data_IF_717593705820
#
_entry.id   IF_717593705820
#
_cell.length_a   1.000
_cell.length_b   1.000
_cell.length_c   1.000
_cell.angle_alpha   90.00
_cell.angle_beta   90.00
_cell.angle_gamma   90.00
#
_symmetry.space_group_name_H-M   'P 1'
#
loop_
_entity.id
_entity.type
_entity.pdbx_description
1 polymer ?
#
# COMPACT_ATOMS: atom_id res chain seq x y z
N UNK A 1 20.07 -20.85 6.13
CA UNK A 1 18.68 -20.01 7.18
C UNK A 1 17.96 -19.25 5.54
N UNK A 2 16.61 -19.49 5.49
CA UNK A 2 15.72 -18.93 4.05
C UNK A 2 16.23 -17.25 4.98
N UNK A 3 16.74 -16.20 4.17
CA UNK A 3 16.76 -14.76 4.39
C UNK A 3 15.16 -14.33 4.47
N UNK A 4 14.99 -14.10 5.21
CA UNK A 4 13.65 -12.71 5.95
C UNK A 4 13.35 -12.04 4.67
N UNK A 5 12.30 -12.01 4.12
CA UNK A 5 11.82 -11.59 2.56
C UNK A 5 11.87 -9.79 3.39
N UNK A 6 12.54 -8.77 2.57
CA UNK A 6 12.50 -7.35 3.37
C UNK A 6 11.92 -6.51 2.17
N UNK A 7 11.62 -5.22 2.76
CA UNK A 7 10.60 -4.29 2.23
C UNK A 7 11.45 -3.97 0.39
N UNK A 8 12.57 -3.89 0.95
CA UNK A 8 13.61 -4.14 -0.68
C UNK A 8 13.29 -5.06 -1.81
N UNK A 9 12.75 -5.73 -1.41
CA UNK A 9 12.73 -7.18 -1.92
C UNK A 9 11.60 -7.04 -3.02
N UNK A 10 10.65 -6.83 -1.96
CA UNK A 10 9.09 -6.50 -2.94
C UNK A 10 9.20 -5.45 -3.30
N UNK A 11 10.04 -4.39 -3.19
CA UNK A 11 10.03 -2.70 -3.89
C UNK A 11 11.14 -3.12 -5.57
N UNK A 12 11.26 -4.25 -5.29
CA UNK A 12 12.34 -5.17 -6.59
C UNK A 12 11.55 -5.75 -7.12
N UNK A 13 10.57 -6.58 -6.95
CA UNK A 13 9.84 -7.55 -7.41
C UNK A 13 8.90 -7.06 -8.22
N UNK A 14 7.80 -5.74 -7.35
CA UNK A 14 7.13 -5.12 -7.76
C UNK A 14 7.49 -4.29 -9.17
N UNK A 15 8.72 -3.72 -9.12
CA UNK A 15 9.82 -2.84 -10.22
C UNK A 15 9.53 -3.61 -11.57
N UNK A 16 10.07 -4.81 -11.51
CA UNK A 16 10.08 -5.71 -12.45
C UNK A 16 8.46 -6.23 -12.83
N UNK A 17 7.83 -6.57 -12.30
CA UNK A 17 6.33 -6.71 -12.55
C UNK A 17 5.44 -5.39 -13.06
N UNK A 18 5.93 -4.35 -12.92
CA UNK A 18 5.32 -3.04 -13.56
C UNK A 18 5.86 -2.86 -14.82
N UNK A 19 7.46 -3.32 -15.18
CA UNK A 19 8.26 -3.43 -16.30
C UNK A 19 7.51 -4.34 -17.07
N UNK A 20 6.93 -5.56 -17.14
CA UNK A 20 7.11 -6.35 -17.81
C UNK A 20 5.00 -6.18 -18.06
N UNK A 21 4.05 -6.01 -16.93
CA UNK A 21 2.78 -6.60 -17.32
C UNK A 21 1.94 -5.52 -17.04
N UNK A 22 2.78 -3.64 -16.87
CA UNK A 22 2.08 -2.93 -16.44
C UNK A 22 2.62 -1.21 -17.09
N UNK A 23 3.58 -1.82 -18.59
CA UNK A 23 4.71 -1.12 -19.16
C UNK A 23 3.97 0.28 -19.54
N UNK A 24 2.35 0.35 -20.04
CA UNK A 24 1.60 1.27 -19.59
C UNK A 24 1.22 2.59 -18.72
N UNK A 25 1.38 1.86 -17.83
CA UNK A 25 1.74 2.79 -16.47
C UNK A 25 3.06 3.22 -16.09
N UNK A 26 3.78 2.11 -16.52
CA UNK A 26 5.28 2.12 -16.27
C UNK A 26 6.45 3.18 -16.33
N UNK A 27 5.57 3.66 -18.02
CA UNK A 27 5.81 4.60 -18.80
C UNK A 27 5.34 6.00 -19.01
N UNK A 28 4.48 5.89 -18.19
CA UNK A 28 4.09 7.90 -17.69
C UNK A 28 5.00 8.97 -17.36
N UNK A 29 5.02 9.98 -17.51
CA UNK A 29 5.09 10.50 -16.33
C UNK A 29 5.45 10.31 -14.82
N UNK A 30 6.27 10.81 -14.54
CA UNK A 30 6.22 10.49 -12.64
C UNK A 30 4.64 11.13 -12.01
N UNK A 31 4.46 12.72 -12.49
CA UNK A 31 3.34 12.82 -12.09
C UNK A 31 1.90 12.14 -12.24
N UNK A 32 1.79 11.97 -13.89
CA UNK A 32 0.98 11.38 -14.33
C UNK A 32 0.84 9.40 -13.31
N UNK A 33 1.65 8.52 -12.85
CA UNK A 33 2.32 7.92 -12.35
C UNK A 33 1.06 8.18 -10.29
N UNK A 34 1.84 9.12 -10.30
CA UNK A 34 1.23 9.47 -8.82
C UNK A 34 0.19 9.56 -8.59
N UNK A 35 -0.53 10.15 -9.78
CA UNK A 35 -2.11 10.70 -9.74
C UNK A 35 -2.55 9.40 -10.21
N UNK A 36 -2.33 8.06 -11.08
CA UNK A 36 -3.06 6.97 -10.97
C UNK A 36 -3.04 6.37 -10.03
N UNK A 37 -1.74 6.63 -9.14
CA UNK A 37 -1.89 5.47 -7.89
C UNK A 37 -2.37 6.21 -6.79
N UNK A 38 -2.72 7.24 -6.71
CA UNK A 38 -3.60 8.20 -5.72
C UNK A 38 -5.29 7.79 -6.73
N UNK A 39 -5.25 7.86 -7.73
CA UNK A 39 -6.92 7.34 -7.87
C UNK A 39 -7.28 5.85 -7.40
N UNK A 40 -6.27 4.69 -7.54
CA UNK A 40 -6.37 3.61 -6.71
C UNK A 40 -6.59 3.60 -5.29
N UNK A 41 -5.97 4.91 -4.76
CA UNK A 41 -6.08 4.50 -3.09
C UNK A 41 -7.79 5.09 -2.85
N UNK A 42 -7.93 5.73 -3.53
CA UNK A 42 -9.08 6.46 -3.49
C UNK A 42 -10.45 5.22 -3.94
N UNK A 43 -10.45 4.37 -5.14
CA UNK A 43 -10.84 3.48 -4.91
C UNK A 43 -11.06 2.48 -3.81
N UNK A 44 -9.70 2.12 -3.31
CA UNK A 44 -9.78 0.94 -2.24
C UNK A 44 -10.33 1.79 -1.04
N UNK A 45 -10.29 3.21 -1.09
CA UNK A 45 -11.42 3.74 0.04
C UNK A 45 -12.97 3.86 0.27
N UNK A 46 -13.39 4.02 -1.64
CA UNK A 46 -14.04 3.09 -1.74
C UNK A 46 -14.95 1.93 -1.59
N UNK A 47 -13.78 1.03 -1.98
CA UNK A 47 -14.39 -0.65 -1.21
C UNK A 47 -14.66 -0.84 0.18
N UNK A 48 -14.03 0.26 1.03
CA UNK A 48 -13.82 -0.28 2.30
C UNK A 48 -15.03 0.71 2.93
N UNK A 49 -15.21 1.64 2.23
CA UNK A 49 -16.58 2.33 2.87
C UNK A 49 -17.74 1.49 2.53
N UNK A 50 -18.00 0.25 1.83
CA UNK A 50 -18.73 -0.81 1.15
C UNK A 50 -19.57 -1.47 2.69
N UNK A 51 -20.87 -2.00 2.95
CA UNK A 51 -21.17 -2.47 3.65
C UNK A 51 -21.31 -3.64 2.63
N UNK A 52 -20.97 -4.67 3.31
CA UNK A 52 -20.90 -6.39 3.59
C UNK A 52 -21.71 -7.49 3.87
N UNK A 53 -22.69 -7.55 3.26
CA UNK A 53 -24.25 -8.37 4.54
C UNK A 53 -23.78 -9.74 4.89
N UNK A 54 -22.36 -10.79 4.88
CA UNK A 54 -21.67 -11.45 4.93
C UNK A 54 -20.53 -11.47 5.30
N UNK A 55 -20.02 -11.91 6.73
CA UNK A 55 -18.96 -11.98 7.44
C UNK A 55 -17.85 -12.93 6.40
N UNK A 56 -18.04 -14.00 5.74
CA UNK A 56 -16.79 -14.71 5.09
C UNK A 56 -16.88 -13.69 3.50
N UNK A 57 -17.87 -13.20 3.20
CA UNK A 57 -17.53 -11.93 1.62
C UNK A 57 -16.92 -10.83 2.09
N UNK A 58 -16.90 -10.34 3.46
CA UNK A 58 -16.25 -9.55 4.09
C UNK A 58 -14.80 -9.68 3.97
N UNK A 59 -14.46 -11.03 4.69
CA UNK A 59 -13.00 -11.43 4.44
C UNK A 59 -12.10 -11.05 3.12
N UNK A 60 -12.86 -12.02 2.80
CA UNK A 60 -12.36 -11.97 1.00
C UNK A 60 -11.79 -11.09 0.41
N UNK A 61 -12.67 -9.89 0.81
CA UNK A 61 -12.95 -8.44 0.59
C UNK A 61 -11.59 -7.59 0.76
N UNK A 62 -11.49 -7.92 2.05
CA UNK A 62 -10.31 -7.36 2.84
C UNK A 62 -9.28 -7.88 2.17
N UNK A 63 -8.94 -9.11 2.33
CA UNK A 63 -7.75 -9.71 1.71
C UNK A 63 -7.26 -9.33 0.52
N UNK A 64 -8.13 -9.03 -0.58
CA UNK A 64 -8.20 -8.45 -1.69
C UNK A 64 -7.57 -7.22 -2.16
N UNK A 65 -8.90 -6.69 -0.93
CA UNK A 65 -8.17 -5.34 -0.93
C UNK A 65 -7.14 -4.50 -0.57
N UNK A 66 -6.23 -5.71 0.61
CA UNK A 66 -5.43 -5.90 1.01
C UNK A 66 -4.36 -5.50 -0.05
N UNK A 67 -4.08 -6.72 -0.86
CA UNK A 67 -2.82 -7.36 -2.03
C UNK A 67 -2.90 -6.21 -2.92
N UNK A 68 -4.10 -5.75 -3.41
CA UNK A 68 -4.20 -4.83 -4.21
C UNK A 68 -4.20 -3.10 -3.86
N UNK A 69 -4.11 -2.53 -2.46
CA UNK A 69 -3.36 -1.44 -2.16
C UNK A 69 -1.86 -1.66 -1.66
N UNK A 70 -1.47 -2.89 -1.53
CA UNK A 70 -0.30 -3.13 -0.88
C UNK A 70 0.88 -2.62 -2.00
N UNK A 71 0.37 -3.77 -3.08
CA UNK A 71 0.94 -3.66 -4.91
C UNK A 71 1.37 -2.14 -5.18
N UNK A 72 -0.19 -1.10 -4.92
CA UNK A 72 -0.33 0.39 -5.83
C UNK A 72 0.72 0.76 -4.49
N UNK A 73 1.12 0.52 -2.86
CA UNK A 73 1.85 1.21 -2.32
C UNK A 73 3.42 0.88 -2.86
N UNK A 74 3.54 -0.16 -3.33
CA UNK A 74 4.69 -0.02 -3.45
C UNK A 74 5.58 0.28 -4.66
N UNK A 75 4.17 0.45 -5.78
CA UNK A 75 4.75 0.84 -7.00
C UNK A 75 4.34 2.12 -6.97
N UNK A 76 3.74 3.02 -6.20
CA UNK A 76 3.95 4.52 -5.45
C UNK A 76 5.57 4.90 -4.72
N UNK A 77 5.45 3.81 -3.74
CA UNK A 77 7.07 4.13 -3.39
C UNK A 77 7.83 4.04 -4.10
N UNK A 78 7.74 3.01 -4.97
CA UNK A 78 9.16 3.07 -6.43
C UNK A 78 8.96 4.35 -7.53
N UNK A 79 8.23 4.92 -7.61
CA UNK A 79 7.74 6.08 -8.50
C UNK A 79 8.51 7.25 -7.75
N UNK A 80 8.04 7.43 -6.18
CA UNK A 80 8.97 8.39 -5.43
C UNK A 80 10.38 8.23 -5.55
N UNK A 81 10.99 7.35 -5.55
CA UNK A 81 12.29 6.45 -5.42
C UNK A 81 12.50 6.42 -3.69
N UNK A 82 11.68 5.71 -3.12
CA UNK A 82 11.76 5.80 -1.68
C UNK A 82 12.34 4.25 -1.31
N UNK A 83 12.73 4.52 -0.02
CA UNK A 83 13.30 3.03 0.42
C UNK A 83 12.65 3.00 1.30
N UNK A 84 11.61 2.19 1.43
CA UNK A 84 10.35 2.23 2.59
C UNK A 84 11.21 1.42 3.71
N UNK A 85 11.84 0.66 3.76
CA UNK A 85 12.34 0.43 5.04
C UNK A 85 12.89 1.64 5.89
N UNK A 86 13.84 2.47 4.90
CA UNK A 86 14.47 3.66 5.72
C UNK A 86 13.38 4.29 5.69
N UNK A 87 12.39 4.69 5.49
CA UNK A 87 11.46 5.81 5.32
C UNK A 87 10.04 5.13 7.10
N UNK A 88 10.11 3.84 7.02
CA UNK A 88 9.38 3.19 8.14
C UNK A 88 10.37 3.33 9.43
N UNK A 89 11.83 3.01 9.33
CA UNK A 89 12.62 3.38 10.52
C UNK A 89 12.82 4.63 10.88
N UNK A 90 12.51 5.73 9.78
CA UNK A 90 12.52 7.22 10.39
C UNK A 90 11.28 7.43 11.21
N UNK A 91 10.10 7.18 10.23
CA UNK A 91 8.51 7.47 10.70
C UNK A 91 8.16 7.07 12.41
N UNK A 92 8.70 5.63 12.82
CA UNK A 92 8.55 5.36 13.57
C UNK A 92 9.47 5.46 15.11
N UNK A 93 10.93 5.42 14.67
CA UNK A 93 12.00 5.11 15.18
C UNK A 93 12.47 3.57 15.55
N UNK A 94 12.26 2.93 14.75
CA UNK A 94 12.22 0.95 15.09
C UNK A 94 13.10 0.66 13.97
N UNK A 95 13.85 -0.34 14.07
CA UNK A 95 14.15 -1.05 13.29
C UNK A 95 13.57 -2.64 13.13
N UNK A 96 13.93 -3.00 11.62
CA UNK A 96 13.22 -4.80 12.04
C UNK A 96 13.93 -5.24 10.57
N UNK A 97 14.22 -6.30 10.50
CA UNK A 97 14.76 -7.30 9.10
C UNK A 97 14.03 -7.85 8.41
N UNK A 98 12.88 -7.59 8.62
CA UNK A 98 11.96 -7.83 7.54
C UNK A 98 10.39 -7.71 7.43
N UNK A 99 9.11 -8.38 6.94
CA UNK A 99 8.00 -7.87 6.76
C UNK A 99 7.72 -8.66 8.02
N UNK A 100 7.69 -9.67 8.32
CA UNK A 100 7.20 -10.26 9.23
C UNK A 100 7.81 -9.73 10.85
N UNK A 101 8.84 -8.76 11.05
CA UNK A 101 8.83 -8.10 12.17
C UNK A 101 7.82 -7.03 11.99
N UNK A 102 8.29 -6.41 10.52
CA UNK A 102 7.69 -4.98 10.79
C UNK A 102 5.77 -5.54 11.20
N UNK A 103 5.19 -6.21 10.40
CA UNK A 103 3.62 -6.53 10.88
C UNK A 103 3.86 -6.13 12.36
N UNK A 104 4.48 -7.46 13.09
CA UNK A 104 4.66 -7.54 14.27
C UNK A 104 4.92 -6.25 15.25
N UNK A 105 5.77 -5.33 15.25
CA UNK A 105 6.23 -4.40 15.72
C UNK A 105 5.25 -3.18 15.58
N UNK A 106 4.55 -2.78 14.56
CA UNK A 106 3.53 -1.29 14.57
C UNK A 106 2.36 -2.24 14.75
N UNK A 107 1.95 -3.81 15.02
CA UNK A 107 0.31 -3.76 15.36
C UNK A 107 0.48 -3.86 17.03
N UNK A 108 1.88 -3.99 17.50
CA UNK A 108 1.62 -4.43 19.37
C UNK A 108 1.02 -3.09 19.63
N UNK A 109 0.50 -2.21 19.55
CA UNK A 109 -0.18 -0.94 19.68
C UNK A 109 -1.90 -1.18 19.75
N UNK A 110 -2.21 -2.39 19.04
CA UNK A 110 -3.39 -2.04 19.15
C UNK A 110 -3.92 -3.31 19.83
N UNK A 111 -5.49 -2.84 19.99
CA UNK A 111 -6.15 -4.25 20.42
C UNK A 111 -6.88 -5.28 19.31
N UNK A 112 -6.85 -6.27 20.04
CA UNK A 112 -7.66 -7.09 18.97
C UNK A 112 -9.31 -6.67 18.11
N UNK A 113 -9.00 -6.76 16.72
CA UNK A 113 -10.43 -5.72 15.43
C UNK A 113 -10.52 -7.26 14.83
N UNK A 114 -12.11 -7.44 15.42
CA UNK A 114 -12.81 -7.87 14.85
C UNK A 114 -13.07 -7.24 13.34
N UNK A 115 -13.29 -8.13 12.44
CA UNK A 115 -13.39 -7.91 10.33
C UNK A 115 -13.96 -6.56 10.23
N UNK A 116 -15.25 -6.09 11.10
CA UNK A 116 -15.67 -5.09 10.82
C UNK A 116 -14.96 -3.93 11.69
N UNK A 117 -14.48 -3.87 12.96
CA UNK A 117 -13.92 -2.67 13.45
C UNK A 117 -12.93 -2.97 12.87
N UNK A 118 -12.03 -3.71 12.05
CA UNK A 118 -10.37 -3.52 11.55
C UNK A 118 -10.75 -2.51 9.79
N UNK A 119 -11.99 -3.16 9.26
CA UNK A 119 -12.47 -2.20 8.23
C UNK A 119 -13.02 -0.69 8.18
N UNK A 120 -13.52 -0.87 9.41
CA UNK A 120 -13.97 1.22 9.97
C UNK A 120 -12.44 1.77 10.74
N UNK A 121 -11.55 1.26 10.93
CA UNK A 121 -10.44 1.39 11.15
C UNK A 121 -9.42 1.99 9.78
N UNK A 122 -9.60 0.48 8.88
CA UNK A 122 -8.69 0.90 7.66
C UNK A 122 -8.82 1.98 6.85
N UNK A 123 -10.40 2.04 6.57
CA UNK A 123 -11.43 3.03 6.04
C UNK A 123 -10.64 3.93 6.41
N UNK A 124 -10.40 4.64 7.51
CA UNK A 124 -10.42 6.01 8.23
C UNK A 124 -9.10 5.96 8.16
N UNK A 125 -7.53 5.55 8.05
CA UNK A 125 -6.58 5.57 8.06
C UNK A 125 -6.03 5.76 6.47
N UNK A 126 -6.97 4.97 5.34
CA UNK A 126 -6.83 4.92 4.08
C UNK A 126 -7.24 6.75 3.54
N UNK A 127 -8.38 7.02 4.37
CA UNK A 127 -8.70 8.40 3.32
C UNK A 127 -8.23 9.63 3.75
N UNK A 128 -7.80 9.53 4.98
CA UNK A 128 -6.59 10.92 5.66
C UNK A 128 -5.57 10.92 4.54
N UNK A 129 -4.79 10.22 4.34
CA UNK A 129 -3.58 10.36 3.51
C UNK A 129 -3.69 10.39 2.02
N UNK A 130 -5.00 9.31 1.65
CA UNK A 130 -5.22 9.74 0.22
C UNK A 130 -5.92 11.24 0.00
N UNK A 131 -6.74 11.71 0.92
CA UNK A 131 -7.39 12.91 0.71
C UNK A 131 -6.12 13.96 0.09
N UNK A 132 -4.87 13.85 1.12
CA UNK A 132 -3.78 14.46 1.21
C UNK A 132 -3.07 15.09 -0.03
N UNK A 133 -2.75 13.22 -0.40
CA UNK A 133 -2.32 13.17 -1.82
C UNK A 133 -2.89 13.60 -2.88
N UNK A 134 -4.26 13.76 -2.92
CA UNK A 134 -5.20 14.47 -3.71
C UNK A 134 -4.96 15.83 -4.14
N UNK A 135 -4.98 16.17 -2.91
CA UNK A 135 -4.86 17.93 -2.72
C UNK A 135 -3.91 18.13 -3.05
N UNK A 136 -2.23 17.41 -2.57
CA UNK A 136 -1.28 17.81 -3.23
C UNK A 136 -1.18 17.91 -4.50
N UNK A 137 -1.75 16.74 -5.34
CA UNK A 137 -1.65 16.95 -6.65
C UNK A 137 -2.48 17.99 -7.58
N UNK A 138 -3.20 18.21 -7.38
CA UNK A 138 -4.62 19.54 -7.29
C UNK A 138 -4.07 20.48 -7.07
N UNK A 139 -3.31 20.67 -5.98
CA UNK A 139 -2.25 21.75 -5.82
C UNK A 139 -1.14 21.88 -6.66
N UNK A 140 0.07 20.75 -7.35
CA UNK A 140 0.45 21.28 -8.24
C UNK A 140 0.20 21.47 -9.89
N UNK A 141 -1.23 20.90 -9.84
CA UNK A 141 -2.18 21.87 -11.20
C UNK A 141 -2.55 22.97 -11.53
N UNK A 142 -2.25 23.14 -9.60
CA UNK A 142 -2.67 24.84 -9.91
C UNK A 142 -1.14 25.58 -9.79
N UNK A 143 -0.01 24.62 -9.99
CA UNK A 143 1.43 25.60 -9.45
C UNK A 143 1.38 26.42 -7.74
N UNK A 144 0.50 25.49 -7.19
CA UNK A 144 0.60 26.17 -5.43
C UNK A 144 2.07 26.14 -5.02
N UNK A 145 2.04 27.03 -3.81
CA UNK A 145 3.29 27.00 -3.03
C UNK A 145 3.39 25.84 -2.10
N UNK A 146 3.23 24.72 -1.86
CA UNK A 146 2.97 23.43 -1.32
C UNK A 146 3.86 22.23 -1.74
N UNK A 147 4.71 22.08 -0.57
CA UNK A 147 5.90 20.88 -1.16
C UNK A 147 5.02 19.46 -1.30
N UNK A 148 4.44 19.40 -2.41
CA UNK A 148 3.70 17.95 -2.93
C UNK A 148 4.67 16.79 -2.61
N UNK A 149 5.92 17.13 -3.11
CA UNK A 149 6.94 15.67 -3.12
C UNK A 149 6.42 15.18 -1.65
N UNK A 150 6.99 16.24 -0.51
CA UNK A 150 7.36 15.49 0.86
C UNK A 150 5.71 15.39 1.40
N UNK A 151 4.39 15.75 1.13
CA UNK A 151 3.03 15.09 1.40
C UNK A 151 3.23 13.82 0.79
N UNK A 152 3.10 13.25 -0.86
CA UNK A 152 3.17 12.35 -1.22
C UNK A 152 4.18 11.43 -0.88
N UNK A 153 5.66 11.64 -0.24
CA UNK A 153 6.21 10.58 0.57
C UNK A 153 6.17 10.29 1.78
N UNK A 154 5.77 11.09 2.69
CA UNK A 154 5.00 10.95 3.89
C UNK A 154 3.92 10.05 3.78
N UNK A 155 2.71 10.47 3.10
CA UNK A 155 1.48 9.65 3.27
C UNK A 155 1.76 8.51 2.21
N UNK A 156 2.44 7.91 1.60
CA UNK A 156 2.44 6.94 0.96
C UNK A 156 3.17 5.74 2.18
N UNK A 157 4.50 6.13 2.75
CA UNK A 157 4.80 5.48 4.17
C UNK A 157 3.95 5.04 5.15
N UNK A 158 2.82 6.55 5.21
CA UNK A 158 1.87 5.61 6.46
C UNK A 158 0.80 4.84 5.52
N UNK A 159 0.69 5.17 4.20
CA UNK A 159 -0.61 3.97 4.07
C UNK A 159 0.06 2.52 4.30
N UNK A 160 1.75 2.54 3.66
CA UNK A 160 2.80 1.28 3.70
C UNK A 160 2.49 0.48 5.19
N UNK A 161 2.64 1.25 5.95
CA UNK A 161 2.53 0.80 7.71
C UNK A 161 1.58 0.60 8.07
N UNK A 162 -0.03 1.10 7.48
CA UNK A 162 -1.29 0.96 8.00
C UNK A 162 -1.36 -0.39 7.56
N UNK A 163 -1.28 -0.42 6.44
CA UNK A 163 -1.23 -2.14 5.53
C UNK A 163 -0.30 -3.25 6.26
N UNK A 164 0.85 -3.00 6.77
CA UNK A 164 1.49 -4.07 7.46
C UNK A 164 0.59 -4.15 8.56
N UNK A 165 0.15 -3.28 9.16
CA UNK A 165 -0.62 -3.57 10.62
C UNK A 165 -2.32 -4.41 10.36
N UNK A 166 -2.43 -4.34 9.04
CA UNK A 166 -3.95 -4.59 8.21
C UNK A 166 -3.51 -6.30 8.40
N UNK A 167 -2.35 -7.12 8.03
CA UNK A 167 -2.07 -7.60 7.31
C UNK A 167 -1.89 -8.80 8.55
N UNK A 168 -0.93 -8.56 9.93
CA UNK A 168 -0.81 -8.58 11.12
C UNK A 168 -2.26 -8.69 11.67
N UNK A 169 -3.03 -8.01 11.89
CA UNK A 169 -4.78 -8.48 12.44
C UNK A 169 -5.44 -8.94 11.86
N UNK A 170 -4.51 -9.37 10.45
CA UNK A 170 -5.74 -10.74 9.79
C UNK A 170 -4.84 -11.86 9.68
N UNK A 171 -3.79 -11.60 10.11
CA UNK A 171 -2.93 -12.73 10.83
C UNK A 171 -2.59 -13.72 9.43
N UNK A 172 -2.42 -13.07 8.50
CA UNK A 172 -2.15 -13.71 7.19
C UNK A 172 -0.67 -13.35 6.67
N UNK A 173 0.03 -14.26 5.99
CA UNK A 173 1.04 -14.32 5.35
C UNK A 173 1.14 -13.03 3.65
N UNK A 174 1.58 -11.71 4.53
CA UNK A 174 1.66 -10.75 3.64
C UNK A 174 1.97 -11.27 2.27
N UNK A 175 3.70 -11.80 2.24
CA UNK A 175 4.28 -11.94 0.90
C UNK A 175 4.08 -13.04 0.29
N UNK A 176 3.14 -14.49 0.95
CA UNK A 176 2.58 -15.32 -0.03
C UNK A 176 1.07 -14.61 -0.69
N UNK A 177 0.46 -13.98 0.18
CA UNK A 177 -0.80 -13.45 -0.47
C UNK A 177 -0.20 -12.07 -1.84
N UNK A 178 0.90 -11.45 -1.82
CA UNK A 178 1.15 -10.73 -2.28
C UNK A 178 1.93 -11.20 -3.96
N UNK A 179 2.48 -12.63 -3.41
CA UNK A 179 3.34 -13.47 -4.15
C UNK A 179 2.16 -14.02 -5.27
N UNK A 180 0.75 -14.22 -4.75
CA UNK A 180 -0.15 -15.15 -5.38
C UNK A 180 -0.82 -14.38 -6.71
N UNK A 181 -0.93 -12.91 -5.64
CA UNK A 181 -1.65 -11.43 -6.51
C UNK A 181 -0.80 -11.19 -8.01
N UNK A 182 0.67 -11.01 -7.53
CA UNK A 182 1.20 -10.87 -8.45
C UNK A 182 1.34 -12.11 -9.59
N UNK A 183 1.41 -13.23 -9.15
CA UNK A 183 0.80 -14.54 -10.53
C UNK A 183 -0.53 -14.08 -10.98
N UNK A 184 -1.78 -14.06 -10.12
CA UNK A 184 -2.75 -13.91 -10.69
C UNK A 184 -2.75 -12.70 -12.13
N UNK A 185 -1.87 -11.63 -11.95
CA UNK A 185 -2.63 -9.92 -12.25
C UNK A 185 -1.64 -10.79 -13.86
N UNK A 186 0.03 -11.35 -14.12
CA UNK A 186 0.77 -12.01 -14.71
C UNK A 186 -0.03 -12.52 -15.78
N UNK A 187 -0.41 -13.61 -15.30
CA UNK A 187 -1.43 -14.87 -15.89
C UNK A 187 -2.52 -13.62 -16.84
N UNK A 188 -2.98 -13.03 -15.96
CA UNK A 188 -3.97 -12.58 -16.98
C UNK A 188 -3.72 -11.23 -17.89
N UNK A 189 -2.16 -11.14 -17.48
CA UNK A 189 -1.31 -9.85 -18.97
C UNK A 189 -1.89 -10.69 -20.22
N UNK A 190 -1.81 -10.27 -21.54
CA UNK A 190 -1.44 -10.31 -22.51
C UNK A 190 -0.43 -10.23 -23.71
N UNK A 191 0.46 -9.91 -22.16
CA UNK A 191 2.13 -9.22 -22.71
C UNK A 191 2.97 -10.37 -22.59
#
# INVERSE_FOLDING_TARGET
MSESTTLIDLQKRQREHDRGHHRDIYTLPYFNRMNHYVLHFSKYVGRLSQDYPDGGQLTTQLEQTLADSFIVAIAAANTLNLDLQAQLEEMFGLEAEGIEEWTNLLNQSLDDMGSSELKDWWFKRMAGPTGRMANALESLDHMESINSRQILEEDTTEIVANLLIVAESMDLDLVAVLDARWEEIESNSIL
#
